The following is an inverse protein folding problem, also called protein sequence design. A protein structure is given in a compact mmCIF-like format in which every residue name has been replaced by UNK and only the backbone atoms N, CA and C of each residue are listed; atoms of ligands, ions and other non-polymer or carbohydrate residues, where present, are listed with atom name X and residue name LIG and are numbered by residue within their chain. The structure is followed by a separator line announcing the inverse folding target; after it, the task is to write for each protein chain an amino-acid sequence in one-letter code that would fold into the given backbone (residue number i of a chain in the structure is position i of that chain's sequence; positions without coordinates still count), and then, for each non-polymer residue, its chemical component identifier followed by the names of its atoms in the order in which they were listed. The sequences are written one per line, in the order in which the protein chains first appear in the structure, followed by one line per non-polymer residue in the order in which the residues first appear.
data_IF_456652681947
#
_entry.id   IF_456652681947
#
_cell.length_a   1.000
_cell.length_b   1.000
_cell.length_c   1.000
_cell.angle_alpha   90.00
_cell.angle_beta   90.00
_cell.angle_gamma   90.00
#
_symmetry.space_group_name_H-M   'P 1'
#
loop_
_entity.id
_entity.type
_entity.pdbx_description
1 polymer ?
#
# COMPACT_ATOMS: atom_id res chain seq x y z
N UNK A 1 -19.27 13.91 -9.65
CA UNK A 1 -19.46 13.10 -10.32
C UNK A 1 -17.94 12.46 -10.88
N UNK A 2 -17.40 11.82 -10.70
CA UNK A 2 -16.06 11.20 -10.56
C UNK A 2 -16.56 10.26 -9.69
N UNK A 3 -17.21 9.01 -10.70
CA UNK A 3 -17.33 7.42 -10.38
C UNK A 3 -15.97 6.99 -11.49
N UNK A 4 -14.95 7.06 -11.31
CA UNK A 4 -13.99 6.38 -12.09
C UNK A 4 -13.05 5.66 -10.90
N UNK A 5 -12.93 4.09 -10.57
CA UNK A 5 -11.78 3.67 -10.88
C UNK A 5 -11.36 2.90 -9.24
N UNK A 6 -12.57 2.45 -9.28
CA UNK A 6 -12.31 1.01 -8.05
C UNK A 6 -12.78 0.04 -8.66
N UNK A 7 -12.02 -0.87 -9.38
CA UNK A 7 -12.17 -2.04 -10.47
C UNK A 7 -13.05 -3.00 -9.22
N UNK A 8 -14.48 -3.05 -9.83
CA UNK A 8 -15.38 -4.39 -8.88
C UNK A 8 -14.60 -5.48 -8.51
N UNK A 9 -14.83 -6.02 -7.26
CA UNK A 9 -14.75 -6.97 -6.83
C UNK A 9 -14.33 -8.62 -7.78
N UNK A 10 -15.27 -8.78 -8.91
CA UNK A 10 -14.88 -9.21 -10.12
C UNK A 10 -13.64 -9.22 -10.81
N UNK A 11 -13.38 -8.13 -11.13
CA UNK A 11 -12.15 -6.95 -12.18
C UNK A 11 -11.04 -7.25 -10.79
N UNK A 12 -10.88 -7.23 -10.14
CA UNK A 12 -10.02 -7.49 -9.39
C UNK A 12 -9.61 -8.87 -9.08
N UNK A 13 -10.75 -9.62 -8.99
CA UNK A 13 -10.47 -11.56 -8.93
C UNK A 13 -9.66 -11.77 -10.66
N UNK A 14 -10.23 -10.77 -11.42
CA UNK A 14 -9.62 -11.59 -12.64
C UNK A 14 -8.32 -11.14 -12.88
N UNK A 15 -8.00 -9.41 -12.53
CA UNK A 15 -6.25 -9.50 -12.78
C UNK A 15 -5.99 -9.70 -11.88
N UNK A 16 -6.19 -10.14 -10.40
CA UNK A 16 -5.44 -11.26 -9.40
C UNK A 16 -4.87 -12.25 -10.02
N UNK A 17 -6.10 -12.87 -10.71
CA UNK A 17 -5.64 -14.27 -11.43
C UNK A 17 -4.16 -14.23 -12.89
N UNK A 18 -4.40 -12.79 -13.67
CA UNK A 18 -3.69 -12.77 -14.67
C UNK A 18 -2.61 -12.75 -13.83
N UNK A 19 -2.39 -11.59 -13.36
CA UNK A 19 -0.94 -11.24 -12.55
C UNK A 19 -0.66 -12.85 -11.60
N UNK A 20 -1.17 -13.41 -11.53
CA UNK A 20 -0.59 -14.36 -10.38
C UNK A 20 0.03 -15.54 -11.96
N UNK A 21 -0.78 -15.68 -13.28
CA UNK A 21 -0.32 -16.50 -14.28
C UNK A 21 1.02 -15.85 -14.64
N UNK A 22 0.80 -14.37 -14.64
CA UNK A 22 2.31 -13.66 -15.36
C UNK A 22 3.81 -13.70 -14.38
N UNK A 23 3.31 -13.62 -13.04
CA UNK A 23 5.06 -13.71 -12.53
C UNK A 23 4.78 -14.56 -10.93
N UNK A 24 5.44 -16.09 -11.07
CA UNK A 24 4.88 -16.95 -10.13
C UNK A 24 6.04 -16.67 -8.93
N UNK A 25 6.61 -15.65 -9.16
CA UNK A 25 7.50 -15.49 -8.20
C UNK A 25 7.30 -14.02 -7.71
N UNK A 26 6.30 -13.40 -7.54
CA UNK A 26 5.77 -12.17 -6.92
C UNK A 26 5.57 -12.94 -5.47
N UNK A 27 6.20 -12.09 -4.45
CA UNK A 27 6.43 -12.17 -2.84
C UNK A 27 5.24 -12.69 -2.36
N UNK A 28 5.43 -13.32 -0.91
CA UNK A 28 5.02 -15.08 -0.72
C UNK A 28 3.57 -14.72 -0.39
N UNK A 29 2.37 -15.85 -0.44
CA UNK A 29 1.46 -16.45 0.39
C UNK A 29 -0.26 -15.97 0.16
N UNK A 30 -0.09 -14.32 -0.06
CA UNK A 30 -1.36 -14.08 -0.02
C UNK A 30 -2.25 -14.35 -0.81
N UNK A 31 -1.77 -14.73 -1.77
CA UNK A 31 -2.91 -15.09 -3.53
C UNK A 31 -3.03 -16.49 -3.54
N UNK A 32 -2.34 -17.98 -3.15
CA UNK A 32 -2.38 -18.94 -2.94
C UNK A 32 -3.19 -18.92 -1.56
N UNK A 33 -4.80 -18.89 -1.73
CA UNK A 33 -5.80 -19.25 -0.67
C UNK A 33 -5.87 -20.31 -1.04
N UNK A 34 -5.29 -21.91 -0.49
CA UNK A 34 -6.03 -23.33 0.03
C UNK A 34 -6.86 -22.77 1.26
N UNK A 35 -8.11 -23.21 0.63
CA UNK A 35 -9.13 -22.37 1.57
C UNK A 35 -8.57 -23.78 3.38
N UNK A 36 -7.90 -23.42 4.17
CA UNK A 36 -7.73 -23.57 5.60
C UNK A 36 -9.17 -24.08 5.83
N UNK A 37 -9.07 -25.64 6.14
CA UNK A 37 -10.07 -26.23 7.03
C UNK A 37 -9.58 -25.85 8.85
N UNK A 38 -10.43 -24.86 8.93
CA UNK A 38 -10.32 -24.00 10.43
C UNK A 38 -11.76 -24.13 10.57
N UNK A 39 -12.17 -23.65 11.57
CA UNK A 39 -13.43 -22.98 12.72
C UNK A 39 -13.90 -22.08 12.22
N UNK A 40 -15.11 -21.90 12.55
CA UNK A 40 -15.43 -20.51 12.03
C UNK A 40 -14.84 -19.36 12.94
N UNK A 41 -14.12 -18.46 12.26
CA UNK A 41 -13.58 -17.30 12.79
C UNK A 41 -14.51 -15.81 12.46
N UNK A 42 -14.17 -14.69 11.62
CA UNK A 42 -14.81 -13.95 11.31
C UNK A 42 -15.80 -14.37 10.05
N UNK A 43 -15.01 -15.21 8.77
CA UNK A 43 -15.47 -15.63 7.99
C UNK A 43 -16.32 -17.20 8.30
N UNK A 44 -17.66 -16.91 7.87
CA UNK A 44 -18.21 -18.81 8.06
C UNK A 44 -17.77 -19.66 7.39
N UNK A 45 -17.31 -20.75 7.33
CA UNK A 45 -17.22 -21.68 5.63
C UNK A 45 -17.68 -20.96 4.19
N UNK A 46 -19.36 -20.95 4.57
CA UNK A 46 -20.19 -20.41 3.24
C UNK A 46 -19.35 -19.52 2.80
N UNK A 47 -18.97 -18.44 3.89
CA UNK A 47 -18.14 -16.88 3.11
C UNK A 47 -17.14 -17.38 2.55
N UNK A 48 -15.96 -18.18 3.33
CA UNK A 48 -15.01 -18.39 2.69
C UNK A 48 -14.85 -19.27 1.10
N UNK A 49 -15.75 -19.76 1.00
CA UNK A 49 -15.85 -20.94 -0.27
C UNK A 49 -16.72 -19.83 -1.05
N UNK A 50 -17.43 -18.89 -0.92
CA UNK A 50 -17.75 -18.14 -2.24
C UNK A 50 -17.11 -17.12 -2.26
N UNK A 51 -16.17 -16.74 -1.23
CA UNK A 51 -14.98 -15.70 -1.49
C UNK A 51 -13.68 -16.05 -2.67
N UNK A 52 -13.85 -17.46 -2.28
CA UNK A 52 -12.68 -18.43 -3.24
C UNK A 52 -13.14 -19.13 -4.75
N UNK A 53 -14.27 -18.63 -4.92
CA UNK A 53 -14.94 -19.21 -6.13
C UNK A 53 -15.14 -20.37 -6.09
N UNK A 54 -15.33 -21.08 -5.05
CA UNK A 54 -15.49 -22.78 -4.22
C UNK A 54 -16.89 -22.80 -4.69
N UNK A 55 -17.81 -21.77 -4.59
CA UNK A 55 -19.31 -21.61 -4.12
C UNK A 55 -19.99 -20.67 -5.27
N UNK A 56 -21.43 -21.00 -6.01
CA UNK A 56 -21.82 -20.01 -6.68
C UNK A 56 -23.30 -19.62 -6.07
N UNK A 57 -23.95 -18.72 -6.73
CA UNK A 57 -25.46 -18.59 -6.10
C UNK A 57 -25.89 -18.56 -7.31
N UNK A 58 -26.85 -19.54 -7.86
CA UNK A 58 -28.02 -18.99 -8.75
C UNK A 58 -28.46 -18.03 -8.88
N UNK A 59 -29.06 -17.58 -7.77
CA UNK A 59 -30.09 -16.09 -7.81
C UNK A 59 -29.37 -15.20 -7.03
N UNK A 60 -29.64 -13.68 -8.44
CA UNK A 60 -28.87 -12.54 -7.75
C UNK A 60 -29.27 -11.95 -6.48
N UNK A 61 -30.19 -12.28 -5.73
CA UNK A 61 -30.96 -11.91 -4.32
C UNK A 61 -30.02 -12.73 -3.49
N UNK A 62 -29.97 -13.86 -3.80
CA UNK A 62 -28.92 -14.85 -2.89
C UNK A 62 -27.58 -14.61 -2.47
N UNK A 63 -26.59 -13.95 -3.98
CA UNK A 63 -25.59 -13.56 -4.01
C UNK A 63 -25.42 -12.35 -3.34
N UNK A 64 -25.95 -11.25 -3.54
CA UNK A 64 -26.16 -9.87 -2.91
C UNK A 64 -26.50 -10.13 -1.37
N UNK A 65 -27.52 -11.07 -0.88
CA UNK A 65 -27.51 -11.26 0.79
C UNK A 65 -26.45 -11.60 1.40
N UNK A 66 -25.72 -12.37 -0.11
CA UNK A 66 -24.21 -12.92 1.13
C UNK A 66 -23.24 -12.12 1.00
N UNK A 67 -23.03 -10.84 -0.16
CA UNK A 67 -22.01 -10.12 -0.25
C UNK A 67 -22.22 -8.84 1.00
N UNK A 68 -24.01 -9.08 1.76
CA UNK A 68 -24.65 -7.98 2.51
C UNK A 68 -23.80 -8.92 4.01
N UNK A 69 -24.04 -9.66 4.31
CA UNK A 69 -23.69 -10.74 5.34
C UNK A 69 -22.52 -10.73 5.49
N UNK A 70 -21.13 -10.66 4.55
CA UNK A 70 -20.09 -10.53 5.24
C UNK A 70 -19.29 -9.24 5.18
N UNK A 71 -20.31 -8.69 4.65
CA UNK A 71 -19.92 -6.94 5.06
C UNK A 71 -20.36 -6.71 6.39
N UNK A 72 -21.30 -6.87 6.61
CA UNK A 72 -22.08 -6.62 8.26
C UNK A 72 -21.36 -7.22 9.30
N UNK A 73 -20.92 -8.35 8.77
CA UNK A 73 -19.82 -9.19 10.06
C UNK A 73 -18.43 -8.73 9.88
N UNK A 74 -17.77 -8.86 8.85
CA UNK A 74 -16.44 -7.68 9.08
C UNK A 74 -16.77 -5.95 10.09
N UNK A 75 -18.02 -5.63 9.79
CA UNK A 75 -18.05 -4.06 10.33
C UNK A 75 -18.09 -4.55 11.77
N UNK A 76 -19.04 -5.94 12.10
CA UNK A 76 -19.28 -5.68 13.52
C UNK A 76 -18.31 -6.33 14.39
N UNK A 77 -16.83 -7.21 13.55
CA UNK A 77 -15.88 -7.59 14.25
C UNK A 77 -14.96 -6.61 14.44
N UNK A 78 -14.48 -5.60 13.54
CA UNK A 78 -14.19 -4.11 14.33
C UNK A 78 -14.47 -3.78 15.45
N UNK A 79 -15.98 -3.62 15.53
CA UNK A 79 -16.29 -3.03 16.88
C UNK A 79 -15.96 -3.81 18.19
N UNK A 80 -15.83 -5.30 17.82
CA UNK A 80 -15.38 -6.56 19.11
C UNK A 80 -14.22 -5.86 19.60
N UNK A 81 -13.35 -5.68 18.34
CA UNK A 81 -11.66 -5.33 18.61
C UNK A 81 -11.63 -4.74 19.83
N UNK A 82 -12.52 -3.23 20.06
CA UNK A 82 -12.33 -2.75 21.21
C UNK A 82 -12.55 -3.10 22.75
N UNK A 83 -13.38 -4.02 22.35
CA UNK A 83 -14.24 -5.12 23.47
C UNK A 83 -12.77 -5.92 23.76
N UNK A 84 -12.31 -6.62 23.07
CA UNK A 84 -11.10 -7.57 23.13
C UNK A 84 -10.13 -6.81 23.82
N UNK A 85 -9.96 -5.36 23.32
CA UNK A 85 -8.98 -4.99 23.72
C UNK A 85 -9.03 -4.31 25.53
N UNK A 86 -10.41 -3.87 26.07
CA UNK A 86 -10.66 -3.54 27.30
C UNK A 86 -10.55 -4.86 28.29
N UNK A 87 -11.42 -5.55 27.90
CA UNK A 87 -11.83 -6.72 28.63
C UNK A 87 -11.36 -7.79 28.89
N UNK A 88 -10.57 -8.27 27.25
CA UNK A 88 -9.98 -9.90 27.38
C UNK A 88 -8.42 -9.62 28.13
N UNK A 89 -8.44 -10.42 29.01
CA UNK A 89 -7.00 -10.56 30.29
C UNK A 89 -6.20 -10.60 29.22
N UNK A 90 -4.74 -10.36 29.70
CA UNK A 90 -3.42 -9.95 29.74
C UNK A 90 -3.18 -11.72 28.75
N UNK A 91 -3.54 -13.16 29.67
CA UNK A 91 -2.92 -13.97 29.74
C UNK A 91 -3.56 -14.77 28.27
N UNK A 92 -4.77 -14.02 28.45
CA UNK A 92 -6.02 -14.64 27.04
C UNK A 92 -5.53 -14.27 25.69
N UNK A 93 -4.97 -12.82 26.03
CA UNK A 93 -4.61 -12.37 24.66
C UNK A 93 -3.21 -12.50 24.29
N UNK A 94 -2.40 -13.61 24.94
CA UNK A 94 -1.13 -13.94 24.47
C UNK A 94 -1.11 -15.64 24.57
N UNK A 95 -2.05 -16.14 24.69
CA UNK A 95 -2.60 -17.35 24.04
C UNK A 95 -3.25 -17.20 23.20
N UNK A 96 -3.34 -16.24 22.42
CA UNK A 96 -4.25 -16.16 20.85
C UNK A 96 -2.96 -15.84 20.24
N UNK A 97 -1.90 -15.35 20.17
CA UNK A 97 -0.66 -15.24 18.86
C UNK A 97 -0.03 -16.44 19.63
N UNK A 98 0.17 -17.10 20.75
CA UNK A 98 0.65 -18.48 20.82
C UNK A 98 0.06 -19.74 20.31
N UNK A 99 -1.02 -19.90 19.81
CA UNK A 99 -2.00 -20.87 20.12
C UNK A 99 -1.73 -20.94 17.92
N UNK A 100 -1.64 -19.37 17.33
CA UNK A 100 -1.47 -19.44 15.75
C UNK A 100 0.19 -19.83 15.79
N UNK A 101 1.20 -20.02 16.70
CA UNK A 101 2.39 -19.95 16.39
C UNK A 101 3.48 -19.31 16.09
N UNK A 102 4.54 -19.29 16.67
CA UNK A 102 5.53 -18.44 16.37
C UNK A 102 5.97 -18.21 14.79
N UNK A 103 5.92 -17.32 14.42
CA UNK A 103 6.00 -16.26 13.07
C UNK A 103 4.90 -16.34 11.92
N UNK A 104 3.49 -17.08 12.23
CA UNK A 104 2.26 -17.94 11.99
C UNK A 104 1.45 -16.68 11.14
N UNK A 105 1.57 -15.84 12.25
CA UNK A 105 0.72 -14.79 12.53
C UNK A 105 1.28 -13.52 11.51
N UNK A 106 2.50 -13.56 10.68
CA UNK A 106 2.81 -12.61 10.01
C UNK A 106 1.87 -12.07 8.81
N UNK A 107 1.66 -12.94 8.28
CA UNK A 107 0.63 -13.26 6.50
C UNK A 107 -0.57 -12.62 7.49
N UNK A 108 -0.96 -12.97 8.19
CA UNK A 108 -2.24 -12.69 8.44
C UNK A 108 -3.00 -11.41 9.12
N UNK A 109 -2.02 -10.89 10.05
CA UNK A 109 -1.60 -9.42 10.28
C UNK A 109 -1.08 -8.46 8.91
N UNK A 110 -0.72 -8.66 8.26
CA UNK A 110 -0.08 -8.28 7.00
C UNK A 110 -1.59 -7.83 6.18
N UNK A 111 -2.66 -9.28 5.98
CA UNK A 111 -3.36 -8.86 5.10
C UNK A 111 -4.49 -8.34 6.06
N UNK A 112 -4.59 -8.25 6.81
CA UNK A 112 -5.48 -6.99 7.97
C UNK A 112 -5.16 -5.32 7.66
N UNK A 113 -3.75 -5.28 7.42
CA UNK A 113 -3.20 -3.90 6.80
C UNK A 113 -3.49 -3.96 5.56
N UNK A 114 -2.97 -4.17 4.67
CA UNK A 114 -4.04 -4.18 3.02
C UNK A 114 -4.88 -4.20 3.13
N UNK A 115 -5.85 -4.83 3.85
CA UNK A 115 -7.57 -4.79 3.82
C UNK A 115 -7.54 -3.27 4.44
N UNK A 116 -6.78 -3.00 5.53
CA UNK A 116 -7.21 -1.13 5.40
C UNK A 116 -6.76 -0.44 4.85
N UNK A 117 -5.74 -0.28 4.46
CA UNK A 117 -5.28 0.41 3.04
C UNK A 117 -6.16 -0.02 1.78
N UNK A 118 -6.52 -0.74 1.47
CA UNK A 118 -7.52 -1.03 0.48
C UNK A 118 -9.17 -0.21 1.03
N UNK A 119 -9.63 -0.11 2.23
CA UNK A 119 -10.64 -0.14 2.43
C UNK A 119 -10.62 1.78 2.88
N UNK A 120 -9.32 2.23 3.02
CA UNK A 120 -9.37 3.96 2.99
C UNK A 120 -8.75 4.33 1.74
N UNK A 121 -9.17 3.73 0.58
CA UNK A 121 -8.62 4.28 -0.35
C UNK A 121 -6.91 4.47 -0.95
N UNK A 122 -6.09 3.74 0.14
CA UNK A 122 -4.76 3.94 0.04
C UNK A 122 -4.48 5.23 0.29
N UNK A 123 -5.20 6.05 1.08
CA UNK A 123 -5.05 7.32 2.43
C UNK A 123 -4.16 6.58 3.46
N UNK A 124 -2.47 6.75 3.27
CA UNK A 124 -1.56 6.17 3.97
C UNK A 124 -1.17 7.46 5.55
N UNK A 125 -1.82 8.54 5.26
CA UNK A 125 -1.62 9.37 6.37
C UNK A 125 -3.09 9.25 7.35
N UNK A 126 -3.82 8.79 6.65
CA UNK A 126 -4.82 8.24 7.78
C UNK A 126 -4.96 6.53 8.55
N UNK A 127 -3.85 6.08 7.74
CA UNK A 127 -3.52 4.38 8.08
C UNK A 127 -2.42 4.42 8.84
N UNK A 128 -1.61 5.63 8.87
CA UNK A 128 -0.51 5.91 9.79
C UNK A 128 -0.68 6.63 11.56
N UNK A 129 -2.11 7.60 11.44
CA UNK A 129 -2.54 7.89 12.18
C UNK A 129 -3.61 6.75 12.73
N UNK A 130 -4.20 5.99 12.42
CA UNK A 130 -4.46 4.70 12.70
C UNK A 130 -3.89 3.31 13.69
N UNK A 131 -3.04 3.33 13.37
CA UNK A 131 -1.72 3.06 13.77
C UNK A 131 -1.13 3.13 15.36
N UNK A 132 -0.82 4.65 15.15
CA UNK A 132 -0.40 5.49 15.90
C UNK A 132 -1.20 5.24 17.43
N UNK A 133 -2.71 5.92 16.65
CA UNK A 133 -3.52 5.80 17.72
C UNK A 133 -4.06 4.05 18.41
N UNK A 134 -4.00 3.44 18.13
CA UNK A 134 -3.75 1.83 18.21
C UNK A 134 -2.41 1.46 18.86
N UNK A 135 -1.50 1.72 18.52
CA UNK A 135 0.11 1.55 19.34
C UNK A 135 0.17 2.28 20.69
N UNK A 136 -0.70 4.12 21.19
CA UNK A 136 -1.14 4.57 22.22
C UNK A 136 -1.81 4.27 22.84
N UNK A 137 -2.83 3.40 22.44
CA UNK A 137 -3.79 2.44 23.20
C UNK A 137 -3.40 1.50 23.57
N UNK A 138 -3.21 0.31 22.97
CA UNK A 138 -2.07 -0.46 23.14
C UNK A 138 -1.24 -0.64 24.13
N UNK A 139 -0.06 -0.05 24.35
CA UNK A 139 1.03 0.82 25.51
C UNK A 139 0.23 0.66 26.47
N UNK A 140 -0.66 1.73 26.69
CA UNK A 140 -0.86 2.35 28.22
C UNK A 140 -2.17 1.75 28.73
N UNK A 141 -3.17 0.42 28.14
CA UNK A 141 -3.79 0.12 28.44
C UNK A 141 -3.53 -0.92 29.74
N UNK A 142 -2.49 -1.56 30.14
CA UNK A 142 -2.28 -2.42 30.94
C UNK A 142 -1.50 -1.14 32.30
N UNK A 143 -1.11 -0.41 31.86
CA UNK A 143 -0.58 0.78 32.74
C UNK A 143 -1.56 1.74 33.38
N UNK A 144 -3.07 1.54 33.20
CA UNK A 144 -4.37 2.15 33.46
C UNK A 144 -4.02 1.72 35.00
N UNK A 145 -4.15 2.95 35.76
CA UNK A 145 -4.54 2.87 37.46
C UNK A 145 -2.91 2.44 38.33
N UNK A 146 -1.73 2.22 37.13
CA UNK A 146 -0.33 2.28 37.96
C UNK A 146 0.18 3.16 37.44
N UNK A 147 0.94 3.43 38.52
CA UNK A 147 2.11 4.79 39.08
C UNK A 147 3.27 4.84 38.51
N UNK A 148 3.47 3.74 36.95
CA UNK A 148 4.59 3.88 36.45
C UNK A 148 4.14 4.25 35.50
N UNK A 149 5.22 5.19 34.17
CA UNK A 149 4.79 6.24 33.39
C UNK A 149 3.93 5.66 32.20
N UNK A 150 2.98 6.67 31.78
CA UNK A 150 2.39 5.95 30.48
C UNK A 150 3.14 6.72 29.17
N UNK A 151 2.95 5.90 28.36
CA UNK A 151 3.61 6.27 27.13
C UNK A 151 2.80 7.67 26.37
N UNK A 152 3.44 8.89 25.97
CA UNK A 152 3.29 10.13 25.75
C UNK A 152 3.00 10.32 24.73
N UNK A 153 3.44 9.43 23.76
CA UNK A 153 3.34 9.91 22.46
C UNK A 153 3.98 8.36 21.50
N UNK A 154 3.78 8.77 20.49
CA UNK A 154 3.82 7.65 19.11
C UNK A 154 3.69 7.89 18.01
N UNK A 155 5.05 7.93 17.31
CA UNK A 155 5.58 8.45 15.54
C UNK A 155 5.81 7.54 14.81
N UNK A 156 4.43 6.95 13.82
CA UNK A 156 4.44 6.30 12.91
C UNK A 156 5.24 6.98 11.56
N UNK A 157 5.89 6.52 10.91
CA UNK A 157 6.50 7.07 9.32
C UNK A 157 6.65 5.92 8.68
N UNK A 158 5.76 5.27 6.93
CA UNK A 158 5.15 4.87 6.22
C UNK A 158 5.67 5.09 5.03
N UNK A 159 6.56 5.40 4.61
CA UNK A 159 7.37 5.24 3.07
C UNK A 159 6.83 3.85 2.13
N UNK A 160 6.11 4.73 1.10
CA UNK A 160 5.92 3.60 -0.06
C UNK A 160 6.43 3.99 -1.47
N UNK A 161 7.58 3.02 -1.76
CA UNK A 161 8.32 3.76 -2.90
C UNK A 161 7.61 2.87 -3.90
N UNK A 162 6.81 3.84 -4.85
CA UNK A 162 6.49 3.11 -6.05
C UNK A 162 7.42 3.36 -7.48
N UNK A 163 7.36 1.89 -7.23
CA UNK A 163 8.61 1.50 -8.97
C UNK A 163 7.68 2.03 -10.36
N UNK A 164 8.47 2.67 -11.25
CA UNK A 164 7.04 3.25 -12.77
C UNK A 164 6.96 1.87 -12.96
N UNK A 165 5.18 1.54 -13.19
CA UNK A 165 4.79 0.50 -14.39
C UNK A 165 4.96 0.75 -15.75
N UNK A 166 6.21 0.08 -15.94
CA UNK A 166 7.11 -0.27 -17.42
C UNK A 166 6.27 -0.56 -18.41
N UNK A 167 4.74 -0.89 -18.62
CA UNK A 167 4.04 -1.18 -19.27
C UNK A 167 3.35 -0.01 -19.97
N UNK A 168 2.65 1.18 -18.55
CA UNK A 168 2.33 2.59 -18.63
C UNK A 168 3.50 3.08 -19.50
N UNK A 169 4.67 2.82 -19.20
CA UNK A 169 5.92 4.04 -19.80
C UNK A 169 6.17 3.61 -20.67
N UNK A 170 5.98 2.83 -21.25
CA UNK A 170 6.16 1.96 -22.63
C UNK A 170 4.92 2.57 -23.47
N UNK A 171 3.41 2.27 -23.19
CA UNK A 171 2.48 2.91 -23.45
C UNK A 171 2.58 4.36 -24.28
N UNK A 172 2.69 5.08 -22.89
CA UNK A 172 3.00 6.61 -23.32
C UNK A 172 4.42 6.91 -24.00
N UNK A 173 5.60 6.15 -24.22
CA UNK A 173 6.36 6.35 -25.33
C UNK A 173 6.07 6.15 -26.98
N UNK A 174 5.22 4.80 -26.93
CA UNK A 174 3.93 4.71 -27.95
C UNK A 174 3.29 5.57 -28.65
N UNK A 175 2.63 5.99 -27.65
CA UNK A 175 1.56 7.27 -27.91
C UNK A 175 2.04 8.51 -27.95
N UNK A 176 3.44 9.21 -27.92
CA UNK A 176 4.69 10.24 -28.14
C UNK A 176 4.46 10.97 -27.18
N UNK A 177 3.89 10.79 -26.13
CA UNK A 177 3.28 11.67 -25.00
C UNK A 177 5.03 11.72 -23.93
N UNK A 178 5.27 11.98 -24.93
CA UNK A 178 7.49 11.73 -24.55
C UNK A 178 7.61 12.99 -23.77
N UNK A 179 6.94 14.38 -24.27
CA UNK A 179 7.05 15.24 -22.97
C UNK A 179 6.56 15.24 -21.40
N UNK A 180 6.01 13.83 -20.83
CA UNK A 180 5.38 13.93 -19.80
C UNK A 180 6.14 12.70 -19.13
N UNK A 181 7.44 11.93 -19.74
CA UNK A 181 7.96 11.01 -19.17
C UNK A 181 9.05 11.87 -18.04
N UNK A 182 9.35 11.27 -17.05
CA UNK A 182 10.16 11.64 -16.26
C UNK A 182 11.84 10.76 -16.70
N UNK A 183 12.96 11.64 -16.00
CA UNK A 183 13.64 10.85 -15.60
C UNK A 183 14.37 9.28 -15.77
N UNK A 184 13.66 9.05 -14.46
CA UNK A 184 13.62 6.99 -14.17
C UNK A 184 12.72 6.84 -15.03
N UNK A 185 11.29 6.83 -15.93
CA UNK A 185 11.31 6.39 -16.97
C UNK A 185 12.04 6.13 -18.44
N UNK A 186 12.23 7.63 -18.78
CA UNK A 186 13.38 7.40 -19.73
C UNK A 186 14.61 6.72 -19.36
N UNK A 187 15.04 6.41 -18.44
CA UNK A 187 16.21 5.30 -17.90
C UNK A 187 15.06 3.63 -17.78
N UNK A 188 14.48 3.68 -17.64
CA UNK A 188 13.85 2.52 -17.60
C UNK A 188 13.60 1.78 -19.01
N UNK A 189 13.06 2.75 -19.99
CA UNK A 189 13.03 2.84 -21.50
C UNK A 189 14.35 1.96 -21.54
N UNK A 190 15.06 3.11 -21.86
CA UNK A 190 16.83 2.79 -22.20
C UNK A 190 17.35 1.51 -21.90
N UNK A 191 17.14 0.96 -20.32
CA UNK A 191 18.14 0.07 -20.56
C UNK A 191 17.17 -1.16 -20.95
N UNK A 192 15.30 -0.96 -21.23
CA UNK A 192 15.07 -2.29 -21.60
C UNK A 192 14.86 -2.08 -23.05
N UNK A 193 15.58 -1.01 -24.10
CA UNK A 193 16.01 -1.66 -25.36
C UNK A 193 15.33 -0.83 -26.22
N UNK A 194 13.89 -0.20 -25.60
CA UNK A 194 12.40 0.34 -25.93
C UNK A 194 13.18 1.81 -26.67
N UNK A 195 14.16 2.55 -26.21
CA UNK A 195 14.54 3.77 -26.61
C UNK A 195 16.13 3.43 -27.07
N UNK A 196 16.40 3.76 -28.02
CA UNK A 196 17.52 3.73 -28.79
C UNK A 196 18.13 5.52 -28.80
N UNK A 197 19.75 5.34 -29.68
CA UNK A 197 20.44 6.66 -29.21
C UNK A 197 19.92 7.57 -30.00
N UNK A 198 18.79 7.20 -31.04
CA UNK A 198 18.18 8.08 -32.33
C UNK A 198 17.05 8.66 -31.80
N UNK A 199 15.88 8.26 -30.91
CA UNK A 199 14.94 8.53 -29.69
C UNK A 199 15.17 9.11 -28.69
N UNK A 200 16.24 8.95 -28.55
CA UNK A 200 16.82 10.15 -27.24
C UNK A 200 17.15 11.39 -27.70
N UNK A 201 17.44 11.67 -28.95
CA UNK A 201 17.94 13.28 -29.17
C UNK A 201 16.73 13.72 -30.12
N UNK A 202 14.87 13.07 -30.17
CA UNK A 202 13.60 13.90 -30.29
C UNK A 202 13.30 14.13 -28.89
N UNK A 203 14.12 13.61 -28.02
CA UNK A 203 13.24 13.66 -26.66
C UNK A 203 14.65 15.54 -25.93
N UNK A 204 15.49 15.26 -26.72
CA UNK A 204 16.75 16.14 -26.29
C UNK A 204 15.99 17.96 -27.30
N UNK A 205 15.66 17.63 -28.51
CA UNK A 205 14.81 18.99 -29.15
C UNK A 205 13.33 19.30 -28.85
N UNK A 206 12.59 18.29 -27.86
CA UNK A 206 11.66 19.11 -27.26
C UNK A 206 11.57 19.51 -25.71
N UNK A 207 12.86 19.64 -25.34
CA UNK A 207 13.20 20.19 -24.00
C UNK A 207 14.11 21.35 -24.50
N UNK A 208 12.50 22.48 -23.74
CA UNK A 208 12.50 24.04 -24.15
C UNK A 208 14.10 24.23 -23.91
N UNK A 209 14.64 25.10 -24.34
CA UNK A 209 16.10 25.38 -24.76
C UNK A 209 16.21 25.60 -22.95
N UNK A 210 17.37 25.46 -21.89
CA UNK A 210 17.56 25.62 -20.28
C UNK A 210 17.78 27.38 -20.69
N UNK A 211 16.81 28.22 -20.15
CA UNK A 211 16.84 29.33 -20.30
C UNK A 211 18.04 29.70 -19.26
N UNK A 212 19.14 29.80 -19.64
CA UNK A 212 20.34 30.76 -19.30
C UNK A 212 20.75 30.64 -17.52
N UNK A 213 21.05 29.72 -17.41
CA UNK A 213 20.87 29.69 -15.61
C UNK A 213 22.41 29.33 -15.27
N UNK A 214 23.20 28.83 -16.29
CA UNK A 214 24.66 28.93 -16.16
C UNK A 214 25.32 30.33 -16.24
N UNK A 215 25.18 31.45 -17.00
CA UNK A 215 26.43 32.59 -16.74
C UNK A 215 26.32 33.51 -16.04
N UNK A 216 25.77 33.61 -15.10
CA UNK A 216 25.40 34.48 -14.22
C UNK A 216 26.41 33.81 -12.56
N UNK A 217 26.42 32.50 -12.36
CA UNK A 217 27.08 32.31 -11.44
C UNK A 217 28.79 31.97 -11.21
N UNK A 218 29.60 32.18 -12.80
CA UNK A 218 30.48 32.62 -12.70
C UNK A 218 31.18 33.71 -12.78
N UNK A 219 30.34 34.79 -12.87
CA UNK A 219 30.92 36.48 -12.27
C UNK A 219 30.73 36.65 -11.40
N UNK A 220 29.87 36.33 -10.19
CA UNK A 220 30.11 36.58 -8.81
C UNK A 220 31.15 36.14 -7.57
N UNK A 221 32.25 34.83 -8.27
CA UNK A 221 33.41 34.61 -7.97
C UNK A 221 34.65 35.72 -7.58
N UNK A 222 34.88 36.82 -8.64
CA UNK A 222 35.79 37.33 -8.65
C UNK A 222 35.53 39.01 -7.95
N UNK A 223 34.73 39.48 -7.18
CA UNK A 223 34.44 40.39 -6.64
C UNK A 223 34.19 40.39 -5.14
N UNK A 224 35.64 40.12 -4.27
CA UNK A 224 35.69 39.77 -3.25
C UNK A 224 37.52 39.91 -2.63
N UNK A 225 38.18 40.62 -3.55
CA UNK A 225 39.53 40.98 -3.06
C UNK A 225 39.49 42.50 -3.02
N UNK A 226 38.86 43.09 -1.84
CA UNK A 226 39.23 44.46 -1.43
C UNK A 226 40.53 44.17 -1.01
N UNK A 227 41.38 44.70 -1.27
CA UNK A 227 42.57 45.23 -0.51
C UNK A 227 42.45 46.12 0.31
N UNK A 228 42.55 45.79 1.62
CA UNK A 228 43.44 47.09 2.58
C UNK A 228 44.71 47.46 2.62
N UNK A 229 44.26 48.71 2.22
CA UNK A 229 46.02 49.43 2.52
C UNK A 229 45.77 50.33 3.71
N UNK A 230 46.24 49.76 4.93
CA UNK A 230 47.69 51.02 5.20
C UNK A 230 47.66 50.59 6.96
N UNK A 231 48.95 50.39 7.08
CA UNK A 231 49.67 51.11 8.56
C UNK A 231 48.76 51.08 9.71
#
# INVERSE_FOLDING_TARGET
MTDDLHPNAEELQEELRELLDRDPEMGPSILAVELPDRPRGLLSTADREYLVGQREYEHPQSEANRKQDIRERIANAFQDFSILVSYLSEDEREKVFNDIGEDQYQDPLASIISFLYLGLDGDLGKLEKIIEDGIYTGANISKIGQWSGEIADVDTSINVERRPDRSEIIEKFEKGDTDQLTPAEIGILVRSGQLDADDLKELEDTSMPLPYLFENLLQSEEADIIDDPRE
#
